data_IF_457144364422
#
_entry.id   IF_457144364422
#
_cell.length_a   1.000
_cell.length_b   1.000
_cell.length_c   1.000
_cell.angle_alpha   90.00
_cell.angle_beta   90.00
_cell.angle_gamma   90.00
#
_symmetry.space_group_name_H-M   'P 1'
#
loop_
_entity.id
_entity.type
_entity.pdbx_description
1 polymer ?
#
# COMPACT_ATOMS: atom_id res chain seq x y z
N UNK A 1 3.30 -4.14 -9.51
CA UNK A 1 4.98 -4.46 -8.20
C UNK A 1 4.29 -4.76 -7.05
N UNK A 2 3.81 -3.91 -5.85
CA UNK A 2 3.77 -3.95 -4.78
C UNK A 2 3.14 -5.66 -3.91
N UNK A 3 2.28 -5.97 -4.64
CA UNK A 3 1.31 -7.32 -5.02
C UNK A 3 2.04 -8.55 -5.29
N UNK A 4 2.63 -8.16 -6.47
CA UNK A 4 3.46 -9.28 -7.50
C UNK A 4 4.95 -9.60 -6.57
N UNK A 5 5.49 -8.84 -5.88
CA UNK A 5 6.58 -9.08 -5.30
C UNK A 5 5.98 -9.88 -3.64
N UNK A 6 5.32 -9.37 -3.09
CA UNK A 6 4.58 -10.25 -1.96
C UNK A 6 4.31 -12.07 -2.64
N UNK A 7 3.44 -11.82 -3.45
CA UNK A 7 3.46 -13.54 -4.27
C UNK A 7 4.34 -14.08 -4.90
N UNK A 8 5.64 -13.46 -5.79
CA UNK A 8 7.10 -13.66 -5.84
C UNK A 8 7.36 -14.62 -5.08
N UNK A 9 7.69 -13.72 -3.39
CA UNK A 9 8.06 -13.76 -2.57
C UNK A 9 7.11 -15.51 -1.77
N UNK A 10 6.22 -15.85 -2.11
CA UNK A 10 5.66 -17.45 -2.20
C UNK A 10 4.61 -16.78 -0.72
N UNK A 11 4.41 -15.47 -0.66
CA UNK A 11 3.04 -15.04 0.35
C UNK A 11 1.59 -15.63 -0.29
N UNK A 12 0.60 -15.98 0.68
CA UNK A 12 -0.52 -16.31 0.53
C UNK A 12 -1.03 -15.12 -0.47
N UNK A 13 -2.37 -15.34 -1.37
CA UNK A 13 -3.20 -14.14 -1.90
C UNK A 13 -3.74 -13.55 -0.87
N UNK A 14 -4.09 -14.27 0.24
CA UNK A 14 -4.97 -13.37 1.46
C UNK A 14 -4.29 -12.29 2.06
N UNK A 15 -2.68 -12.44 2.18
CA UNK A 15 -2.20 -12.21 2.84
C UNK A 15 -1.57 -11.11 2.01
N UNK A 16 -1.26 -10.84 0.55
CA UNK A 16 -1.08 -10.22 -0.10
C UNK A 16 -2.07 -9.25 -0.36
N UNK A 17 -3.34 -9.35 -0.57
CA UNK A 17 -4.77 -8.50 -0.49
C UNK A 17 -4.56 -7.53 1.22
N UNK A 18 -4.09 -8.12 2.46
CA UNK A 18 -4.48 -7.55 3.56
C UNK A 18 -3.10 -6.64 4.02
N UNK A 19 -2.16 -6.94 3.21
CA UNK A 19 -0.82 -6.01 3.12
C UNK A 19 -1.19 -5.05 2.54
N UNK A 20 -1.35 -5.20 1.41
CA UNK A 20 -1.81 -3.69 0.38
C UNK A 20 -2.86 -2.84 0.77
N UNK A 21 -3.91 -3.48 1.34
CA UNK A 21 -5.10 -2.56 2.49
C UNK A 21 -4.08 -1.84 3.40
N UNK A 22 -3.38 -2.93 4.09
CA UNK A 22 -2.44 -1.68 5.65
C UNK A 22 -1.63 -0.87 4.83
N UNK A 23 -1.23 -0.95 3.78
CA UNK A 23 -0.06 -0.05 3.04
C UNK A 23 -1.02 1.27 2.29
N UNK A 24 -2.30 0.93 2.30
CA UNK A 24 -3.56 2.27 1.89
C UNK A 24 -3.44 2.80 2.66
N UNK A 25 -4.17 2.32 4.28
CA UNK A 25 -4.52 2.52 5.28
C UNK A 25 -3.61 3.41 6.13
N UNK A 26 -2.26 3.52 5.95
CA UNK A 26 -1.04 3.97 6.68
C UNK A 26 -0.71 4.93 5.65
N UNK A 27 -1.27 5.21 4.97
CA UNK A 27 -0.50 6.58 3.88
C UNK A 27 -1.87 7.48 3.65
N UNK A 28 -3.11 6.94 3.91
CA UNK A 28 -3.93 7.65 4.05
C UNK A 28 -4.05 8.41 5.52
N UNK A 29 -3.83 7.43 6.31
CA UNK A 29 -3.24 8.27 7.94
C UNK A 29 -2.47 9.21 7.94
N UNK A 30 -1.68 9.40 7.27
CA UNK A 30 -0.26 10.16 7.22
C UNK A 30 -0.40 11.73 6.79
N UNK A 31 -0.77 11.16 5.43
CA UNK A 31 -1.90 12.51 4.74
C UNK A 31 -2.49 12.80 5.35
N UNK A 32 -4.21 12.30 6.02
CA UNK A 32 -4.68 12.84 6.83
C UNK A 32 -3.96 14.14 8.37
N UNK A 33 -3.02 13.10 8.77
CA UNK A 33 -2.24 13.63 10.32
C UNK A 33 -1.55 15.29 9.86
N UNK A 34 -1.03 15.25 8.59
CA UNK A 34 -0.03 16.00 7.96
C UNK A 34 -1.07 17.18 7.01
N UNK A 35 -2.56 16.95 6.90
CA UNK A 35 -2.99 17.97 5.89
C UNK A 35 -2.74 17.90 4.73
N UNK A 36 -2.53 16.64 4.00
CA UNK A 36 -1.59 17.02 2.68
C UNK A 36 -2.92 15.91 1.98
N UNK A 37 -2.92 16.28 0.85
CA UNK A 37 -3.73 15.87 -0.41
C UNK A 37 -2.75 15.02 -0.82
N UNK A 38 -3.59 13.97 -1.52
CA UNK A 38 -2.94 12.66 -2.07
C UNK A 38 -2.37 13.58 -3.57
N UNK A 39 -0.88 13.64 -3.62
CA UNK A 39 0.26 13.70 -4.50
C UNK A 39 0.03 12.28 -5.48
N UNK A 40 0.13 12.21 -6.73
CA UNK A 40 0.46 11.30 -7.43
C UNK A 40 2.15 11.06 -7.97
N UNK A 41 2.89 10.16 -7.59
CA UNK A 41 4.22 9.83 -8.17
C UNK A 41 4.24 10.77 -9.61
N UNK A 42 5.65 11.17 -9.47
CA UNK A 42 5.96 11.63 -10.81
C UNK A 42 6.68 10.39 -11.70
N UNK A 43 5.85 10.15 -12.89
CA UNK A 43 6.12 9.19 -13.72
C UNK A 43 7.39 8.83 -14.22
#
# INVERSE_FOLDING_TARGET
>A
AFRQRLQEAGKPVKLAITACARKLLTILNAMFRDNTDYRPAPA
#
